data_IF_852343029589
#
_entry.id   IF_852343029589
#
_cell.length_a   1.000
_cell.length_b   1.000
_cell.length_c   1.000
_cell.angle_alpha   90.00
_cell.angle_beta   90.00
_cell.angle_gamma   90.00
#
_symmetry.space_group_name_H-M   'P 1'
#
loop_
_entity.id
_entity.type
_entity.pdbx_description
1 polymer ?
#
# COMPACT_ATOMS: atom_id res chain seq x y z
N UNK A 1 19.85 16.63 -25.48
CA UNK A 1 18.78 16.01 -25.01
C UNK A 1 18.22 15.83 -23.73
N UNK A 2 17.07 15.86 -23.97
CA UNK A 2 16.39 16.57 -22.38
C UNK A 2 15.43 14.76 -22.06
N UNK A 3 16.04 14.30 -21.27
CA UNK A 3 15.37 12.88 -21.19
C UNK A 3 13.77 13.14 -20.51
N UNK A 4 12.76 13.16 -20.64
CA UNK A 4 11.66 13.33 -20.26
C UNK A 4 10.91 11.87 -19.72
N UNK A 5 11.69 10.97 -19.16
CA UNK A 5 10.94 9.75 -18.77
C UNK A 5 10.62 10.18 -17.27
N UNK A 6 8.91 9.61 -16.89
CA UNK A 6 8.85 9.70 -15.46
C UNK A 6 9.41 8.59 -14.73
N UNK A 7 9.52 9.62 -13.18
CA UNK A 7 10.16 8.69 -11.94
C UNK A 7 8.60 7.56 -11.76
N UNK A 8 8.77 6.59 -11.52
CA UNK A 8 7.16 5.72 -11.25
C UNK A 8 7.48 5.32 -10.14
N UNK A 9 6.23 4.98 -9.05
CA UNK A 9 6.30 3.90 -8.27
C UNK A 9 4.70 3.34 -8.13
N UNK A 10 5.16 1.95 -7.71
CA UNK A 10 3.77 0.84 -8.04
C UNK A 10 3.79 0.36 -6.73
N UNK A 11 2.98 0.32 -6.14
CA UNK A 11 2.28 0.01 -5.03
C UNK A 11 1.78 -1.42 -5.58
N UNK A 12 1.97 -3.09 -5.69
CA UNK A 12 1.30 -3.87 -5.92
C UNK A 12 0.81 -4.72 -4.86
N UNK A 13 -0.48 -4.97 -4.46
CA UNK A 13 -0.95 -5.97 -3.81
C UNK A 13 -0.37 -7.47 -3.32
N UNK A 14 0.47 -7.97 -4.68
CA UNK A 14 0.96 -9.38 -4.41
C UNK A 14 2.17 -9.74 -5.61
N UNK A 15 2.78 -10.45 -4.73
CA UNK A 15 4.14 -10.66 -5.75
C UNK A 15 4.06 -11.37 -7.31
N UNK A 16 4.73 -11.40 -8.52
CA UNK A 16 4.45 -11.66 -9.55
C UNK A 16 3.98 -13.40 -9.44
N UNK A 17 4.20 -14.04 -8.34
CA UNK A 17 3.74 -15.70 -8.19
C UNK A 17 3.00 -15.63 -7.26
N UNK A 18 2.32 -14.89 -6.70
CA UNK A 18 1.92 -14.59 -5.64
C UNK A 18 0.07 -14.13 -5.91
N UNK A 19 -0.72 -14.43 -4.87
CA UNK A 19 -1.99 -14.04 -4.97
C UNK A 19 -1.96 -12.68 -4.16
N UNK A 20 -3.29 -11.64 -5.25
CA UNK A 20 -3.58 -10.77 -3.87
C UNK A 20 -4.98 -11.29 -3.58
N UNK A 21 -5.22 -10.84 -2.45
CA UNK A 21 -6.67 -11.53 -1.98
C UNK A 21 -7.59 -10.55 -1.07
N UNK A 22 -8.83 -10.68 -1.50
CA UNK A 22 -9.84 -10.16 -0.99
C UNK A 22 -9.44 -10.19 0.48
N UNK A 23 -10.00 -8.67 1.43
CA UNK A 23 -10.29 -8.28 2.95
C UNK A 23 -11.43 -9.01 3.62
N UNK A 24 -11.08 -9.95 4.47
CA UNK A 24 -12.36 -10.70 5.25
C UNK A 24 -13.23 -9.16 6.33
N UNK A 25 -12.84 -8.66 6.22
CA UNK A 25 -13.56 -7.24 7.21
C UNK A 25 -14.08 -6.45 6.37
N UNK A 26 -14.20 -6.28 5.46
CA UNK A 26 -14.98 -5.45 5.04
C UNK A 26 -15.00 -5.71 3.14
N UNK A 27 -16.02 -5.71 2.48
CA UNK A 27 -15.66 -6.50 0.77
C UNK A 27 -14.83 -5.50 0.21
N UNK A 28 -13.55 -6.08 -0.65
CA UNK A 28 -12.77 -5.16 -1.49
C UNK A 28 -11.29 -5.64 -1.10
N UNK A 29 -10.55 -5.62 -2.07
CA UNK A 29 -9.24 -6.18 -2.03
C UNK A 29 -8.25 -5.60 -0.78
N UNK A 30 -7.87 -6.29 0.19
CA UNK A 30 -6.85 -6.51 1.15
C UNK A 30 -5.86 -5.19 1.50
N UNK A 31 -5.10 -4.55 0.54
CA UNK A 31 -4.34 -3.84 0.09
C UNK A 31 -5.29 -2.44 0.21
N UNK A 32 -6.00 -2.64 -0.83
CA UNK A 32 -7.00 -1.20 -1.18
C UNK A 32 -7.93 -0.67 0.58
N UNK A 33 -8.41 -1.32 0.67
CA UNK A 33 -8.62 -1.28 2.13
C UNK A 33 -7.89 -0.35 3.09
N UNK A 34 -6.39 -1.21 3.41
CA UNK A 34 -5.62 -1.26 4.11
C UNK A 34 -5.01 0.71 3.77
N UNK A 35 -5.05 0.87 2.45
CA UNK A 35 -4.61 2.29 2.12
C UNK A 35 -5.51 3.39 2.38
N UNK A 36 -6.98 2.80 2.34
CA UNK A 36 -8.09 3.85 2.85
C UNK A 36 -8.27 3.96 4.03
N UNK A 37 -8.32 2.79 4.82
CA UNK A 37 -7.96 2.70 6.28
C UNK A 37 -7.19 3.96 6.81
N UNK A 38 -5.87 3.75 6.42
CA UNK A 38 -5.14 4.60 7.00
C UNK A 38 -5.25 6.37 6.52
N UNK A 39 -5.70 6.06 4.87
CA UNK A 39 -6.37 8.25 4.49
C UNK A 39 -7.24 8.12 5.70
N UNK A 40 -8.44 7.78 6.13
CA UNK A 40 -9.46 8.03 6.19
C UNK A 40 -9.16 8.47 8.07
N UNK A 41 -7.63 7.22 8.39
CA UNK A 41 -7.60 7.51 10.09
C UNK A 41 -6.80 9.50 10.08
N UNK A 42 -6.40 9.82 8.82
CA UNK A 42 -5.62 11.27 9.38
C UNK A 42 -6.06 12.35 8.03
N UNK A 43 -7.18 12.54 8.08
CA UNK A 43 -8.30 13.70 7.13
C UNK A 43 -7.51 14.86 6.32
N UNK A 44 -7.05 15.55 5.54
CA UNK A 44 -6.93 16.43 5.14
C UNK A 44 -5.58 15.90 5.45
N UNK A 45 -4.92 15.18 5.91
CA UNK A 45 -3.47 15.13 6.27
C UNK A 45 -1.94 15.23 5.21
N UNK A 46 -1.09 15.25 5.88
CA UNK A 46 0.42 15.35 4.96
C UNK A 46 1.24 13.99 5.52
N UNK A 47 1.35 13.05 4.68
CA UNK A 47 2.83 11.88 5.46
C UNK A 47 3.49 11.60 4.26
N UNK A 48 4.53 10.77 4.95
CA UNK A 48 5.54 10.69 3.62
C UNK A 48 5.00 9.43 3.23
N UNK A 49 4.88 8.83 1.79
CA UNK A 49 4.55 8.19 1.34
C UNK A 49 5.04 6.99 2.14
N UNK A 50 6.28 6.64 2.41
CA UNK A 50 7.34 5.24 3.18
C UNK A 50 6.20 4.99 4.43
N UNK A 51 5.99 5.94 5.40
CA UNK A 51 5.67 6.17 6.22
C UNK A 51 3.91 5.42 6.37
N UNK A 52 3.38 6.08 5.32
CA UNK A 52 2.45 5.74 4.97
C UNK A 52 2.38 3.96 4.53
N UNK A 53 3.26 3.62 3.55
CA UNK A 53 3.41 2.41 3.17
C UNK A 53 4.10 1.41 4.54
N UNK A 54 4.36 1.50 5.53
CA UNK A 54 5.11 1.16 6.64
C UNK A 54 3.43 0.69 7.43
N UNK A 55 2.80 1.75 7.59
CA UNK A 55 1.81 1.77 7.95
C UNK A 55 0.65 0.70 7.48
N UNK A 56 0.26 0.89 6.10
CA UNK A 56 -0.12 -0.36 5.52
C UNK A 56 0.12 -1.63 5.13
N UNK A 57 1.35 -2.19 5.26
CA UNK A 57 2.00 -2.97 5.59
C UNK A 57 2.17 -4.01 6.66
N UNK A 58 2.04 -3.13 7.76
CA UNK A 58 1.82 -3.74 9.42
C UNK A 58 0.25 -3.47 9.46
N UNK A 59 -0.14 -3.59 8.55
CA UNK A 59 -1.99 -3.65 8.33
C UNK A 59 -1.98 -4.81 8.25
N UNK A 60 -1.78 -5.03 7.11
CA UNK A 60 -1.61 -6.25 5.97
C UNK A 60 -0.99 -7.55 6.83
N UNK A 61 0.52 -7.08 7.39
CA UNK A 61 0.70 -8.61 8.47
C UNK A 61 -0.12 -8.87 9.27
N UNK A 62 -1.32 -8.11 10.13
CA UNK A 62 -1.78 -8.27 11.49
C UNK A 62 -2.90 -8.97 10.59
N UNK A 63 -3.57 -8.66 9.31
CA UNK A 63 -4.53 -9.74 8.75
C UNK A 63 -3.91 -11.07 8.07
N UNK A 64 -2.82 -10.50 8.16
CA UNK A 64 -2.20 -12.26 7.50
C UNK A 64 -2.18 -13.13 8.21
N UNK A 65 -1.32 -12.66 9.90
CA UNK A 65 -1.50 -13.18 10.59
C UNK A 65 -2.71 -14.05 12.13
N UNK A 66 -4.17 -13.21 11.80
CA UNK A 66 -5.22 -13.57 12.08
C UNK A 66 -5.88 -14.11 11.07
N UNK A 67 -5.18 -14.51 10.17
CA UNK A 67 -5.70 -15.52 9.40
C UNK A 67 -6.06 -17.12 9.50
N UNK A 68 -4.78 -17.23 10.12
CA UNK A 68 -4.09 -18.43 10.43
C UNK A 68 -4.54 -19.38 11.38
N UNK A 69 -6.44 -19.57 11.15
CA UNK A 69 -7.12 -20.76 11.59
C UNK A 69 -7.97 -21.14 10.79
N UNK A 70 -7.15 -21.91 10.24
CA UNK A 70 -7.76 -22.83 8.67
C UNK A 70 -7.65 -22.70 7.50
N UNK A 71 -7.14 -21.94 7.06
CA UNK A 71 -6.80 -21.52 5.59
C UNK A 71 -5.46 -21.29 4.87
N UNK A 72 -4.88 -22.62 3.92
CA UNK A 72 -3.90 -22.07 3.39
C UNK A 72 -3.26 -21.28 3.42
N UNK A 73 -1.81 -21.36 3.34
CA UNK A 73 -1.55 -19.72 4.05
C UNK A 73 -0.85 -18.88 2.63
N UNK A 74 -2.22 -17.66 2.96
CA UNK A 74 -2.21 -16.94 1.93
C UNK A 74 -1.20 -15.82 2.78
N UNK A 75 -0.10 -15.57 2.24
CA UNK A 75 0.68 -14.71 2.55
C UNK A 75 0.69 -13.89 1.28
N UNK A 76 -0.03 -12.68 1.65
CA UNK A 76 -0.19 -11.49 0.74
C UNK A 76 1.12 -10.89 1.16
N UNK A 77 2.01 -10.63 0.05
CA UNK A 77 3.33 -9.73 0.08
C UNK A 77 2.90 -8.60 -1.10
N UNK A 78 2.30 -7.65 -0.49
CA UNK A 78 2.82 -6.75 -1.16
C UNK A 78 4.04 -5.88 -1.35
N UNK A 79 3.74 -5.26 -2.38
CA UNK A 79 5.52 -4.80 -2.44
C UNK A 79 5.87 -3.51 -3.30
N UNK A 80 6.88 -2.55 -2.99
CA UNK A 80 7.02 -1.33 -3.69
C UNK A 80 7.67 -1.57 -4.99
N UNK A 81 7.52 -1.07 -6.20
CA UNK A 81 8.37 -1.30 -6.92
C UNK A 81 8.43 0.04 -7.48
N UNK A 82 9.89 -0.14 -8.40
CA UNK A 82 10.19 1.54 -8.60
C UNK A 82 11.15 1.60 -9.99
N UNK A 83 10.88 2.09 -11.01
CA UNK A 83 11.28 2.26 -12.25
C UNK A 83 12.60 2.58 -12.23
N UNK A 84 13.08 3.33 -11.14
CA UNK A 84 14.59 3.98 -11.07
C UNK A 84 14.97 4.27 -9.51
N UNK A 85 16.12 4.79 -9.73
CA UNK A 85 16.61 5.13 -8.85
C UNK A 85 15.76 6.36 -8.12
N UNK A 86 15.69 7.44 -8.82
CA UNK A 86 14.35 8.23 -8.42
C UNK A 86 13.32 8.04 -7.76
N UNK A 87 12.89 6.82 -8.10
CA UNK A 87 11.22 5.67 -7.51
C UNK A 87 11.82 6.22 -6.05
N UNK A 88 13.15 5.50 -5.45
CA UNK A 88 13.27 5.27 -4.22
C UNK A 88 13.43 7.01 -3.33
N UNK A 89 13.08 7.59 -4.35
CA UNK A 89 13.59 9.13 -3.78
C UNK A 89 11.88 9.33 -3.47
N UNK A 90 11.13 9.07 -4.97
CA UNK A 90 9.66 9.38 -4.60
C UNK A 90 8.86 9.00 -3.13
N UNK A 91 8.92 7.71 -2.62
CA UNK A 91 8.77 7.15 -1.75
C UNK A 91 9.15 7.77 -0.61
N UNK A 92 10.16 8.71 -0.36
CA UNK A 92 10.52 9.76 0.79
C UNK A 92 10.17 11.13 0.80
N UNK A 93 8.98 10.98 -0.39
CA UNK A 93 8.54 12.55 -0.25
C UNK A 93 7.05 12.10 -0.05
N UNK A 94 6.35 13.20 0.44
CA UNK A 94 5.03 13.49 1.15
C UNK A 94 4.11 13.27 0.10
N UNK A 95 3.28 12.48 0.68
CA UNK A 95 1.71 12.68 0.02
C UNK A 95 0.75 13.61 0.55
N UNK A 96 0.03 13.87 0.23
CA UNK A 96 -1.21 15.36 0.36
C UNK A 96 -2.84 14.81 -0.19
N UNK A 97 -3.52 14.58 0.41
CA UNK A 97 -5.18 14.49 0.50
C UNK A 97 -5.93 15.78 0.70
N UNK A 98 -6.61 15.80 0.14
CA UNK A 98 -7.92 17.13 0.89
C UNK A 98 -8.64 16.24 1.52
N UNK A 99 -9.25 16.61 2.63
CA UNK A 99 -10.35 15.91 3.51
C UNK A 99 -11.61 15.84 2.93
N UNK A 100 -12.20 14.48 3.05
CA UNK A 100 -13.06 14.13 2.37
C UNK A 100 -14.00 14.59 2.94
N UNK A 101 -14.59 16.05 2.64
CA UNK A 101 -16.09 16.10 3.20
C UNK A 101 -17.57 15.03 2.94
N UNK A 102 -18.24 15.04 4.11
CA UNK A 102 -19.10 14.35 4.28
C UNK A 102 -20.29 14.98 3.70
#
# INVERSE_FOLDING_TARGET
>A
MINTEASVIVWAASGPSERAYESRRVKGGSLANAVCDEIIKSPGGTIERKALWDRVMSDIDYENKNQIKGALEASQRARVLASSQDGKEIMNTPLFWNKFSS
#
